data_IF_041291449934
#
_entry.id   IF_041291449934
#
_cell.length_a   1.000
_cell.length_b   1.000
_cell.length_c   1.000
_cell.angle_alpha   90.00
_cell.angle_beta   90.00
_cell.angle_gamma   90.00
#
_symmetry.space_group_name_H-M   'P 1'
#
loop_
_entity.id
_entity.type
_entity.pdbx_description
1 polymer ?
#
# COMPACT_ATOMS: atom_id res chain seq x y z
N UNK A 1 -16.11 23.19 27.83
CA UNK A 1 -16.67 21.88 28.42
C UNK A 1 -17.15 21.79 26.67
N UNK A 2 -18.08 22.25 25.84
CA UNK A 2 -18.59 21.87 24.59
C UNK A 2 -17.28 22.73 23.95
N UNK A 3 -16.79 23.43 23.87
CA UNK A 3 -15.09 23.73 22.96
C UNK A 3 -14.38 22.29 22.67
N UNK A 4 -14.28 21.41 24.01
CA UNK A 4 -13.38 20.43 24.26
C UNK A 4 -14.16 19.07 23.71
N UNK A 5 -15.55 19.17 23.68
CA UNK A 5 -16.39 18.18 22.65
C UNK A 5 -16.11 17.78 21.37
N UNK A 6 -16.00 19.75 20.95
CA UNK A 6 -16.20 19.75 19.51
C UNK A 6 -14.58 19.48 19.03
N UNK A 7 -13.73 20.01 19.74
CA UNK A 7 -12.56 19.99 19.67
C UNK A 7 -11.68 18.30 19.09
N UNK A 8 -12.72 17.55 20.28
CA UNK A 8 -12.39 15.41 20.60
C UNK A 8 -12.85 15.16 19.69
N UNK A 9 -14.01 15.58 19.15
CA UNK A 9 -14.97 15.00 18.16
C UNK A 9 -14.37 15.26 16.60
N UNK A 10 -14.02 16.63 16.44
CA UNK A 10 -13.00 16.71 15.12
C UNK A 10 -11.40 15.81 14.95
N UNK A 11 -11.17 15.70 16.61
CA UNK A 11 -9.69 15.08 16.28
C UNK A 11 -9.94 13.91 15.81
N UNK A 12 -11.25 13.27 16.53
CA UNK A 12 -11.46 11.96 16.12
C UNK A 12 -11.89 11.35 14.56
N UNK A 13 -12.28 12.22 14.02
CA UNK A 13 -13.09 12.36 12.55
C UNK A 13 -11.73 12.99 12.01
N UNK A 14 -10.68 13.39 12.05
CA UNK A 14 -8.76 13.35 11.67
C UNK A 14 -8.31 12.02 11.75
N UNK A 15 -8.34 11.19 12.51
CA UNK A 15 -8.00 9.62 12.71
C UNK A 15 -8.59 8.88 11.93
N UNK A 16 -9.82 8.98 11.72
CA UNK A 16 -11.08 8.35 11.51
C UNK A 16 -10.38 8.55 9.83
N UNK A 17 -9.94 9.32 9.41
CA UNK A 17 -10.06 10.04 8.01
C UNK A 17 -8.40 9.21 7.59
N UNK A 18 -7.98 9.66 8.45
CA UNK A 18 -5.88 9.05 8.01
C UNK A 18 -6.16 7.65 8.23
N UNK A 19 -6.75 6.81 8.80
CA UNK A 19 -6.73 5.32 8.92
C UNK A 19 -7.57 4.86 7.66
N UNK A 20 -8.54 5.56 7.19
CA UNK A 20 -9.67 4.92 6.42
C UNK A 20 -8.50 5.09 4.83
N UNK A 21 -7.44 6.08 4.78
CA UNK A 21 -7.35 6.54 3.43
C UNK A 21 -5.50 5.79 3.80
N UNK A 22 -4.86 5.45 4.91
CA UNK A 22 -4.10 4.58 5.03
C UNK A 22 -4.76 2.95 4.67
N UNK A 23 -5.64 2.34 4.95
CA UNK A 23 -6.25 1.33 4.46
C UNK A 23 -6.48 1.38 3.03
N UNK A 24 -7.08 2.22 2.32
CA UNK A 24 -7.18 2.18 0.82
C UNK A 24 -6.26 1.80 0.17
N UNK A 25 -4.77 2.77 0.45
CA UNK A 25 -3.69 2.79 -0.03
C UNK A 25 -3.45 1.56 -0.30
N UNK A 26 -3.10 0.47 1.17
CA UNK A 26 -3.04 -0.70 1.42
C UNK A 26 -3.75 -1.57 0.56
N UNK A 27 -5.15 -1.18 0.08
CA UNK A 27 -5.60 -2.37 -0.77
C UNK A 27 -5.25 -2.15 -1.88
N UNK A 28 -4.75 -0.60 -2.26
CA UNK A 28 -4.26 -0.21 -4.18
C UNK A 28 -2.70 -0.87 -3.87
N UNK A 29 -2.41 -1.15 -2.96
CA UNK A 29 -0.71 -1.72 -3.12
C UNK A 29 -0.89 -3.07 -3.27
N UNK A 30 -2.02 -3.68 -2.43
CA UNK A 30 -2.00 -5.29 -2.72
C UNK A 30 -2.84 -5.81 -4.06
N UNK A 31 -3.73 -4.62 -4.54
CA UNK A 31 -4.22 -5.07 -6.02
C UNK A 31 -3.05 -4.94 -6.75
N UNK A 32 -1.66 -3.79 -6.76
CA UNK A 32 -0.75 -3.58 -7.28
C UNK A 32 0.12 -4.91 -7.40
N UNK A 33 0.47 -5.68 -6.44
CA UNK A 33 1.41 -6.65 -6.23
C UNK A 33 0.61 -7.96 -7.13
N UNK A 34 -0.61 -7.92 -6.78
CA UNK A 34 -1.41 -8.99 -7.70
C UNK A 34 -1.33 -9.21 -8.83
N UNK A 35 -1.23 -7.57 -9.34
CA UNK A 35 -1.37 -7.51 -10.87
C UNK A 35 0.64 -7.67 -11.45
N UNK A 36 1.32 -7.59 -10.50
CA UNK A 36 2.32 -7.69 -11.00
C UNK A 36 2.94 -9.34 -10.98
N UNK A 37 2.16 -9.77 -9.37
CA UNK A 37 2.99 -11.06 -9.76
C UNK A 37 2.22 -12.17 -11.19
N UNK A 38 1.31 -11.70 -11.38
CA UNK A 38 0.59 -12.11 -12.76
C UNK A 38 1.48 -11.47 -14.05
N UNK A 39 1.52 -10.48 -14.19
CA UNK A 39 2.26 -10.24 -15.43
C UNK A 39 3.51 -11.16 -14.85
N UNK A 40 4.32 -11.11 -14.04
CA UNK A 40 5.74 -11.87 -13.67
C UNK A 40 5.66 -13.43 -13.83
N UNK A 41 4.60 -13.99 -13.95
CA UNK A 41 4.42 -14.92 -14.25
C UNK A 41 4.30 -15.47 -15.68
N UNK A 42 3.29 -14.63 -16.24
CA UNK A 42 3.63 -14.57 -17.86
C UNK A 42 4.87 -14.42 -18.24
N UNK A 43 5.63 -13.52 -18.11
CA UNK A 43 6.83 -13.28 -18.52
C UNK A 43 7.82 -14.32 -18.26
N UNK A 44 7.72 -15.09 -17.08
CA UNK A 44 8.85 -16.17 -16.85
C UNK A 44 8.61 -17.38 -17.48
N UNK A 45 7.26 -17.61 -18.18
CA UNK A 45 6.82 -18.17 -19.11
C UNK A 45 7.32 -18.35 -20.54
N UNK A 46 7.59 -17.23 -20.92
CA UNK A 46 8.28 -16.57 -22.13
C UNK A 46 9.64 -16.85 -21.87
N UNK A 47 10.05 -15.54 -20.67
CA UNK A 47 11.76 -15.94 -20.60
C UNK A 47 11.77 -16.51 -19.39
N UNK A 48 12.45 -17.41 -18.92
CA UNK A 48 12.48 -18.28 -17.79
C UNK A 48 14.04 -17.06 -16.97
N UNK A 49 14.77 -17.07 -17.23
CA UNK A 49 15.82 -16.06 -17.23
C UNK A 49 15.75 -15.10 -16.55
N UNK A 50 14.18 -14.14 -16.51
CA UNK A 50 14.07 -13.10 -16.40
C UNK A 50 13.58 -13.41 -14.90
N UNK A 51 13.13 -14.53 -14.27
CA UNK A 51 12.75 -14.03 -12.98
C UNK A 51 13.21 -13.62 -11.87
N UNK A 52 14.91 -14.12 -11.87
CA UNK A 52 15.31 -12.99 -10.45
C UNK A 52 15.42 -11.42 -11.07
N UNK A 53 15.05 -11.16 -11.79
CA UNK A 53 14.90 -9.71 -12.18
C UNK A 53 13.66 -9.35 -11.84
N UNK A 54 12.33 -10.16 -11.77
CA UNK A 54 11.10 -9.95 -11.79
C UNK A 54 10.77 -9.93 -9.61
N UNK A 55 11.37 -10.64 -9.52
CA UNK A 55 11.83 -11.05 -8.22
C UNK A 55 11.95 -9.51 -7.23
N UNK A 56 13.16 -9.36 -7.50
CA UNK A 56 14.05 -7.87 -7.29
C UNK A 56 13.05 -6.62 -7.71
N UNK A 57 12.71 -6.58 -8.72
CA UNK A 57 11.65 -5.70 -9.00
C UNK A 57 9.99 -5.49 -7.89
N UNK A 58 9.88 -6.72 -7.70
CA UNK A 58 8.63 -6.93 -7.17
C UNK A 58 8.85 -7.10 -5.51
N UNK A 59 9.66 -7.47 -5.08
CA UNK A 59 10.70 -6.52 -3.92
C UNK A 59 10.54 -5.69 -3.27
N UNK A 60 11.50 -4.88 -4.33
CA UNK A 60 11.49 -3.49 -4.17
C UNK A 60 10.35 -2.44 -4.22
N UNK A 61 9.44 -2.88 -5.11
CA UNK A 61 7.79 -2.19 -4.87
C UNK A 61 7.04 -2.40 -4.12
N UNK A 62 7.13 -3.61 -3.26
CA UNK A 62 6.38 -3.94 -1.95
C UNK A 62 6.69 -3.62 -1.14
N UNK A 63 8.55 -3.13 -0.75
CA UNK A 63 9.29 -2.41 0.60
C UNK A 63 8.59 -1.11 0.26
N UNK A 64 8.88 -0.68 -0.91
CA UNK A 64 8.37 1.00 -0.91
C UNK A 64 7.20 1.04 -0.56
N UNK A 65 6.24 0.40 -1.17
CA UNK A 65 4.74 0.38 -0.66
C UNK A 65 4.89 0.77 0.98
N UNK A 66 5.03 -0.86 1.24
CA UNK A 66 5.22 -0.78 3.09
C UNK A 66 5.66 0.65 3.46
N UNK A 67 6.67 1.33 3.50
CA UNK A 67 7.29 2.10 3.94
C UNK A 67 6.49 3.27 3.64
N UNK A 68 5.75 3.86 2.41
CA UNK A 68 5.31 4.39 2.38
C UNK A 68 4.02 4.65 3.15
N UNK A 69 3.15 3.00 3.18
CA UNK A 69 1.55 3.03 3.75
C UNK A 69 2.67 3.62 5.46
N UNK A 70 3.70 3.08 6.02
CA UNK A 70 3.56 3.58 7.29
C UNK A 70 3.93 4.63 7.79
N UNK A 71 4.75 5.69 6.47
CA UNK A 71 4.53 6.81 7.20
C UNK A 71 3.52 7.74 6.37
N UNK A 72 2.62 7.58 6.16
CA UNK A 72 1.28 8.33 6.12
C UNK A 72 0.81 8.87 7.14
N UNK A 73 0.06 10.06 7.41
CA UNK A 73 -0.51 10.50 8.27
C UNK A 73 -1.57 11.42 7.80
#
# INVERSE_FOLDING_TARGET
>A
VQREVEWTAGRGDVVRAVDAARAELTNQAMGNVGNLVMTGQALVQVAPESAPYLEALLGAYATGAAQAIARFQ
#
